data_IF_459378156058
#
_entry.id   IF_459378156058
#
_cell.length_a   1.000
_cell.length_b   1.000
_cell.length_c   1.000
_cell.angle_alpha   90.00
_cell.angle_beta   90.00
_cell.angle_gamma   90.00
#
_symmetry.space_group_name_H-M   'P 1'
#
loop_
_entity.id
_entity.type
_entity.pdbx_description
1 polymer ?
#
# COMPACT_ATOMS: atom_id res chain seq x y z
N UNK A 1 3.94 9.51 -0.85
CA UNK A 1 3.30 11.12 0.21
C UNK A 1 1.96 9.82 0.86
N UNK A 2 1.85 11.22 1.64
CA UNK A 2 0.60 11.25 2.44
C UNK A 2 -0.65 11.16 1.22
N UNK A 3 -1.56 10.40 1.67
CA UNK A 3 -2.63 10.29 0.81
C UNK A 3 -3.82 11.05 2.19
N UNK A 4 -5.33 11.11 1.02
CA UNK A 4 -6.31 11.99 2.17
C UNK A 4 -7.08 11.46 2.83
N UNK A 5 -6.50 10.15 3.31
CA UNK A 5 -7.33 9.10 4.55
C UNK A 5 -5.81 9.20 5.60
N UNK A 6 -4.77 9.52 5.19
CA UNK A 6 -3.53 9.49 6.17
C UNK A 6 -3.60 11.15 6.66
N UNK A 7 -4.10 11.98 5.61
CA UNK A 7 -3.98 13.41 6.35
C UNK A 7 -5.71 13.60 7.57
N UNK A 8 -6.23 12.84 7.46
CA UNK A 8 -7.34 12.60 8.39
C UNK A 8 -7.33 11.55 9.40
N UNK A 9 -6.05 11.11 9.67
CA UNK A 9 -5.67 9.79 10.73
C UNK A 9 -6.84 8.85 10.37
N UNK A 10 -7.38 8.65 9.29
CA UNK A 10 -8.08 6.69 9.15
C UNK A 10 -7.44 5.87 8.62
N UNK A 11 -7.70 4.38 9.39
CA UNK A 11 -7.09 3.23 8.78
C UNK A 11 -7.47 3.00 7.26
N UNK A 12 -6.07 2.80 6.72
CA UNK A 12 -6.11 2.74 4.80
C UNK A 12 -6.32 1.38 4.74
N UNK A 13 -5.46 0.61 4.67
CA UNK A 13 -4.94 -0.36 4.24
C UNK A 13 -5.43 -0.51 2.72
N UNK A 14 -6.08 -1.47 2.42
CA UNK A 14 -6.56 -2.07 0.86
C UNK A 14 -7.71 -0.71 0.43
N UNK A 15 -8.14 -0.03 1.34
CA UNK A 15 -8.97 1.20 0.75
C UNK A 15 -7.99 1.89 -0.17
N UNK A 16 -8.62 2.44 -0.96
CA UNK A 16 -7.79 3.26 -1.93
C UNK A 16 -8.45 4.75 -2.78
N UNK A 17 -8.18 5.61 -1.08
CA UNK A 17 -7.65 6.94 -1.49
C UNK A 17 -6.84 7.13 -2.08
N UNK A 18 -7.00 8.51 -2.81
CA UNK A 18 -5.92 9.39 -3.29
C UNK A 18 -4.86 9.82 -2.34
N UNK A 19 -3.98 10.34 -3.26
CA UNK A 19 -2.93 11.26 -2.70
C UNK A 19 -3.75 12.46 -2.45
N UNK A 20 -3.26 13.13 -1.81
CA UNK A 20 -3.63 14.40 -1.37
C UNK A 20 -2.16 15.21 -1.88
N UNK A 21 -2.79 17.17 -2.29
CA UNK A 21 -1.81 17.67 -2.32
C UNK A 21 -0.84 17.92 -1.95
N UNK A 22 0.07 17.42 -0.52
CA UNK A 22 0.54 17.60 -0.03
C UNK A 22 1.53 16.23 -0.37
N UNK A 23 0.90 14.78 -0.29
CA UNK A 23 1.39 13.77 -1.12
C UNK A 23 2.24 13.99 -2.52
N UNK A 24 0.80 14.80 -3.39
CA UNK A 24 1.85 14.92 -4.29
C UNK A 24 3.15 15.71 -4.49
N UNK A 25 3.01 16.53 -3.97
CA UNK A 25 4.52 17.64 -3.52
C UNK A 25 5.51 16.63 -2.87
N UNK A 26 5.15 16.00 -2.29
CA UNK A 26 6.52 15.50 -1.27
C UNK A 26 7.00 14.19 -2.27
N UNK A 27 6.03 13.58 -3.71
CA UNK A 27 6.36 12.88 -4.37
C UNK A 27 7.59 13.32 -5.75
N UNK A 28 7.07 14.72 -6.18
CA UNK A 28 8.08 15.19 -6.65
C UNK A 28 9.86 15.67 -6.19
N UNK A 29 8.99 16.21 -4.89
CA UNK A 29 10.30 16.05 -3.78
C UNK A 29 11.19 14.51 -3.99
N UNK A 30 10.70 13.89 -3.79
CA UNK A 30 11.57 12.46 -3.58
C UNK A 30 12.09 12.17 -5.23
N UNK A 31 11.61 12.60 -6.23
CA UNK A 31 12.57 12.53 -7.29
C UNK A 31 13.41 13.21 -7.71
N UNK A 32 13.28 14.74 -7.71
CA UNK A 32 14.20 15.58 -7.18
C UNK A 32 15.33 15.22 -6.65
N UNK A 33 15.24 14.21 -5.72
CA UNK A 33 16.43 14.05 -4.71
C UNK A 33 17.25 12.57 -5.52
N UNK A 34 16.14 11.88 -6.32
CA UNK A 34 16.43 10.60 -7.11
C UNK A 34 17.77 11.14 -8.15
N UNK A 35 17.20 12.17 -8.89
CA UNK A 35 17.77 13.13 -9.84
C UNK A 35 19.22 13.69 -9.35
N UNK A 36 19.14 14.61 -8.06
CA UNK A 36 20.27 14.96 -7.04
C UNK A 36 21.28 14.19 -6.70
N UNK A 37 20.80 12.92 -6.66
CA UNK A 37 21.82 11.91 -6.17
C UNK A 37 22.29 10.90 -7.55
N UNK A 38 22.01 11.32 -8.48
CA UNK A 38 22.30 10.66 -9.97
C UNK A 38 21.98 9.27 -9.80
N UNK A 39 20.69 8.83 -9.45
CA UNK A 39 20.36 7.37 -9.66
C UNK A 39 19.70 7.25 -10.68
N UNK A 40 19.88 5.79 -11.54
CA UNK A 40 19.64 5.57 -12.76
C UNK A 40 18.48 4.60 -12.57
N UNK A 41 17.35 4.29 -12.64
CA UNK A 41 16.35 3.62 -12.80
C UNK A 41 15.93 2.49 -13.96
N UNK A 42 16.20 1.45 -14.16
CA UNK A 42 15.39 0.25 -14.78
C UNK A 42 14.54 0.12 -14.92
N UNK A 43 13.76 -0.25 -13.74
CA UNK A 43 12.26 -0.87 -13.79
C UNK A 43 11.94 -0.15 -12.16
N UNK A 44 10.44 -0.21 -12.48
CA UNK A 44 9.71 -0.05 -11.32
C UNK A 44 8.91 -0.64 -10.99
N UNK A 45 8.58 -1.37 -9.97
CA UNK A 45 7.48 -2.10 -9.21
C UNK A 45 6.51 -1.35 -8.01
N UNK A 46 5.35 -1.20 -8.47
CA UNK A 46 4.11 -0.42 -7.27
C UNK A 46 3.18 -1.72 -7.40
N UNK A 47 2.32 -1.01 -6.30
CA UNK A 47 1.41 -1.48 -5.74
C UNK A 47 -0.12 -1.92 -6.30
N UNK A 48 -1.07 -2.25 -6.39
CA UNK A 48 -2.43 -1.76 -7.56
C UNK A 48 -3.10 -0.72 -6.58
N UNK A 49 -2.87 -0.42 -5.79
CA UNK A 49 -3.28 1.10 -5.01
C UNK A 49 -3.23 2.15 -5.85
N UNK A 50 -3.98 3.16 -6.28
CA UNK A 50 -4.17 4.20 -6.81
C UNK A 50 -3.16 5.15 -6.45
N UNK A 51 -3.15 5.66 -4.88
CA UNK A 51 -1.93 6.64 -4.31
C UNK A 51 -0.54 6.09 -4.86
N UNK A 52 -0.23 4.74 -4.73
CA UNK A 52 1.18 3.86 -5.33
C UNK A 52 1.25 4.07 -7.15
N UNK A 53 0.71 3.89 -7.43
CA UNK A 53 0.98 4.62 -9.30
C UNK A 53 0.85 5.70 -9.51
N UNK A 54 0.11 6.48 -9.00
CA UNK A 54 0.15 8.09 -8.97
C UNK A 54 1.55 8.08 -8.88
N UNK A 55 2.21 7.88 -7.41
CA UNK A 55 3.71 8.42 -7.33
C UNK A 55 4.50 7.54 -8.46
N UNK A 56 4.17 6.90 -8.83
CA UNK A 56 5.47 6.04 -9.41
C UNK A 56 4.99 6.78 -10.94
N UNK A 57 3.74 7.33 -11.61
CA UNK A 57 3.44 8.24 -12.09
C UNK A 57 4.33 9.43 -11.83
N UNK A 58 4.15 9.91 -11.27
CA UNK A 58 4.82 11.17 -10.77
C UNK A 58 6.38 10.93 -10.77
N UNK A 59 6.94 10.68 -10.72
CA UNK A 59 8.01 10.00 -10.29
C UNK A 59 8.19 9.57 -11.55
N UNK A 60 8.11 8.80 -12.57
CA UNK A 60 8.40 8.76 -13.69
C UNK A 60 9.02 10.15 -14.86
N UNK A 61 7.11 10.77 -14.49
CA UNK A 61 7.30 12.00 -15.08
C UNK A 61 8.53 13.13 -14.78
N UNK A 62 9.05 13.20 -13.83
CA UNK A 62 9.49 14.52 -13.00
C UNK A 62 11.67 13.71 -13.59
N UNK A 63 11.58 12.09 -13.74
CA UNK A 63 12.71 12.25 -14.30
C UNK A 63 12.81 11.72 -15.76
N UNK A 64 11.49 11.89 -16.47
CA UNK A 64 11.61 12.09 -17.86
C UNK A 64 11.92 10.68 -18.35
N UNK A 65 11.66 9.76 -18.04
CA UNK A 65 11.86 8.50 -17.77
C UNK A 65 10.48 7.62 -18.17
N UNK A 66 9.30 7.77 -18.62
CA UNK A 66 7.92 7.31 -18.85
C UNK A 66 8.19 5.93 -19.37
N UNK A 67 9.05 5.84 -20.21
CA UNK A 67 8.49 4.94 -20.98
C UNK A 67 9.60 3.53 -20.30
N UNK A 68 9.71 3.25 -18.92
CA UNK A 68 10.76 2.39 -17.84
C UNK A 68 9.47 1.51 -17.63
N UNK A 69 9.94 0.16 -17.58
CA UNK A 69 8.34 -0.91 -17.03
C UNK A 69 8.56 -0.52 -16.04
N UNK A 70 7.09 -0.49 -15.61
CA UNK A 70 6.15 -0.56 -14.45
C UNK A 70 5.44 -1.71 -14.21
N UNK A 71 5.63 -2.97 -13.39
CA UNK A 71 5.28 -4.33 -12.70
C UNK A 71 4.28 -3.56 -11.59
N UNK A 72 2.88 -3.82 -11.67
CA UNK A 72 1.88 -3.57 -10.68
C UNK A 72 1.54 -5.17 -10.41
N UNK A 73 1.67 -5.28 -9.10
CA UNK A 73 1.13 -6.55 -8.05
C UNK A 73 0.55 -5.77 -6.47
N UNK A 74 -0.46 -7.02 -6.62
CA UNK A 74 -1.10 -6.95 -5.31
C UNK A 74 0.04 -7.32 -4.49
N UNK A 75 0.76 -8.14 -4.28
CA UNK A 75 1.97 -8.31 -3.41
C UNK A 75 2.22 -7.31 -2.54
N UNK A 76 2.15 -5.85 -3.34
CA UNK A 76 2.73 -4.74 -2.78
C UNK A 76 1.42 -4.09 -2.17
N UNK A 77 0.33 -4.46 -2.16
CA UNK A 77 -0.55 -3.58 -1.33
C UNK A 77 -0.20 -3.87 0.12
N UNK A 78 -0.31 -2.12 0.78
CA UNK A 78 0.03 -2.07 1.93
C UNK A 78 -1.15 -3.27 3.23
N UNK A 79 -0.65 -3.17 3.92
CA UNK A 79 -0.96 -4.46 5.23
C UNK A 79 -3.01 -3.91 5.40
N UNK A 80 -3.46 -4.88 5.11
CA UNK A 80 -5.25 -4.91 5.48
C UNK A 80 -4.93 -4.32 6.28
N UNK A 81 -6.16 -3.90 7.04
CA UNK A 81 -6.25 -3.46 8.20
C UNK A 81 -8.01 -4.26 8.53
N UNK A 82 -8.23 -4.83 7.86
CA UNK A 82 -9.80 -4.94 7.72
C UNK A 82 -10.71 -4.44 8.29
N UNK A 83 -11.41 -4.97 9.40
CA UNK A 83 -12.58 -4.56 10.14
C UNK A 83 -12.16 -2.45 10.75
N UNK A 84 -11.37 -2.12 10.33
CA UNK A 84 -10.83 -0.81 10.70
C UNK A 84 -10.55 -0.36 9.38
N UNK A 85 -10.79 -0.54 8.68
CA UNK A 85 -10.50 0.04 7.40
C UNK A 85 -11.87 1.19 7.19
N UNK A 86 -11.42 2.24 7.09
CA UNK A 86 -12.48 3.86 6.96
C UNK A 86 -12.49 4.47 8.39
N UNK A 87 -12.53 3.71 9.27
CA UNK A 87 -12.41 3.88 10.52
C UNK A 87 -11.02 4.73 10.93
N UNK A 88 -11.69 5.95 12.02
CA UNK A 88 -10.90 6.98 12.73
C UNK A 88 -9.73 6.31 13.73
N UNK A 89 -8.63 6.59 13.48
CA UNK A 89 -7.59 5.98 14.57
C UNK A 89 -8.08 6.52 15.78
N UNK A 90 -8.11 7.66 16.21
CA UNK A 90 -7.83 8.62 17.44
C UNK A 90 -9.27 7.74 18.57
N UNK A 91 -10.39 7.66 17.23
CA UNK A 91 -11.59 7.60 17.94
C UNK A 91 -11.95 5.56 18.39
N UNK A 92 -11.18 5.15 17.26
CA UNK A 92 -11.13 3.77 17.49
C UNK A 92 -10.07 3.52 18.77
N UNK A 93 -9.54 3.61 18.73
CA UNK A 93 -7.87 4.00 20.51
C UNK A 93 -8.96 4.16 21.74
N UNK A 94 -9.85 5.70 21.52
CA UNK A 94 -10.65 5.83 22.53
C UNK A 94 -11.53 5.24 22.85
N UNK A 95 -12.18 4.18 21.84
CA UNK A 95 -13.40 2.95 21.65
C UNK A 95 -12.94 2.31 22.24
N UNK A 96 -11.78 1.82 22.03
CA UNK A 96 -11.30 -0.27 22.19
C UNK A 96 -10.29 0.06 22.77
N UNK A 97 -9.29 1.04 22.87
CA UNK A 97 -8.76 1.22 24.28
C UNK A 97 -7.03 0.91 23.04
N UNK A 98 -6.29 2.16 23.89
CA UNK A 98 -4.90 2.53 22.99
C UNK A 98 -4.07 1.45 23.03
N UNK A 99 -3.83 0.66 23.90
CA UNK A 99 -2.85 -0.89 24.05
C UNK A 99 -3.23 -1.86 23.04
N UNK A 100 -4.28 -2.03 22.92
CA UNK A 100 -5.01 -2.62 21.82
C UNK A 100 -4.91 -2.32 20.21
N UNK A 101 -5.13 -1.25 20.39
CA UNK A 101 -4.91 -0.69 18.88
C UNK A 101 -3.70 -0.46 18.74
N UNK A 102 -2.45 -0.31 19.67
CA UNK A 102 -1.20 -0.12 19.35
C UNK A 102 -0.39 -1.07 18.68
N UNK A 103 -0.96 -2.71 19.68
CA UNK A 103 -0.44 -3.74 19.30
C UNK A 103 -0.94 -4.45 18.01
N UNK A 104 -2.18 -3.60 17.20
CA UNK A 104 -2.40 -4.00 15.94
C UNK A 104 -1.62 -3.52 14.77
N UNK A 105 -1.10 -2.02 15.38
CA UNK A 105 -0.19 -2.00 14.53
C UNK A 105 1.48 -1.80 14.85
N UNK A 106 1.67 -1.67 16.08
CA UNK A 106 3.31 -2.02 16.10
C UNK A 106 3.53 -3.70 16.34
N UNK A 107 2.80 -4.65 16.23
CA UNK A 107 2.95 -6.73 16.61
C UNK A 107 3.58 -6.78 15.28
N UNK A 108 4.31 -7.76 14.99
CA UNK A 108 4.56 -8.80 13.97
C UNK A 108 2.91 -9.69 13.72
N UNK A 109 2.39 -9.73 14.88
CA UNK A 109 1.52 -11.18 14.27
C UNK A 109 0.11 -10.53 14.76
N UNK A 110 -0.25 -9.77 15.21
CA UNK A 110 -0.98 -9.14 15.51
C UNK A 110 -2.71 -8.99 14.67
N UNK A 111 -3.48 -9.48 14.81
CA UNK A 111 -4.40 -9.28 13.64
C UNK A 111 -5.70 -8.20 13.59
N UNK A 112 -5.79 -7.60 13.22
CA UNK A 112 -7.29 -6.35 13.22
C UNK A 112 -8.32 -7.38 13.40
N UNK A 113 -9.92 -7.19 13.45
CA UNK A 113 -10.42 -8.04 13.16
C UNK A 113 -10.75 -8.01 11.79
N UNK A 114 -11.53 -9.12 10.96
CA UNK A 114 -11.54 -9.45 9.62
C UNK A 114 -12.67 -8.61 8.85
N UNK A 115 -12.77 -7.88 7.99
CA UNK A 115 -13.87 -7.06 7.44
C UNK A 115 -14.60 -8.24 6.91
N UNK A 116 -16.20 -8.07 7.17
CA UNK A 116 -17.35 -8.44 6.69
C UNK A 116 -17.04 -8.34 5.18
N UNK A 117 -17.65 -9.54 4.66
CA UNK A 117 -18.02 -9.62 2.94
C UNK A 117 -19.15 -8.00 2.04
N UNK A 118 -19.67 -8.05 3.38
CA UNK A 118 -20.36 -6.79 2.96
C UNK A 118 -20.31 -5.49 3.30
N UNK A 119 -19.10 -5.20 3.76
CA UNK A 119 -18.73 -4.33 4.04
C UNK A 119 -18.16 -3.13 2.60
N UNK A 120 -18.63 -1.85 2.55
CA UNK A 120 -17.74 -1.69 1.09
C UNK A 120 -16.46 -0.94 0.95
N UNK A 121 -15.30 -1.85 1.80
CA UNK A 121 -14.19 -1.73 1.77
C UNK A 121 -13.61 -2.87 1.33
N UNK A 122 -14.59 -4.13 1.57
CA UNK A 122 -14.40 -5.43 0.97
C UNK A 122 -13.54 -5.49 0.09
N UNK A 123 -12.18 -6.09 -0.41
CA UNK A 123 -11.73 -5.79 -2.09
C UNK A 123 -12.04 -6.69 -2.51
N UNK A 124 -12.73 -7.82 -2.62
CA UNK A 124 -13.16 -8.93 -3.55
C UNK A 124 -14.64 -8.70 -4.21
N UNK A 125 -14.82 -7.43 -4.37
CA UNK A 125 -15.67 -6.50 -5.46
C UNK A 125 -15.29 -5.83 -6.39
N UNK A 126 -13.94 -5.77 -6.26
CA UNK A 126 -13.19 -4.45 -7.26
C UNK A 126 -12.42 -5.59 -8.37
N UNK A 127 -12.62 -4.68 -9.63
CA UNK A 127 -12.58 -5.22 -10.83
C UNK A 127 -10.70 -5.77 -10.76
N UNK A 128 -9.74 -5.13 -9.89
CA UNK A 128 -8.19 -4.70 -10.16
C UNK A 128 -8.11 -6.00 -9.28
N UNK A 129 -8.85 -6.75 -8.18
CA UNK A 129 -8.35 -7.98 -7.98
C UNK A 129 -8.97 -9.52 -8.92
N UNK A 130 -9.89 -9.12 -9.82
CA UNK A 130 -10.48 -10.18 -10.59
C UNK A 130 -9.95 -11.36 -10.78
N UNK A 131 -8.91 -10.92 -11.05
CA UNK A 131 -7.69 -12.64 -11.42
C UNK A 131 -7.13 -12.87 -9.79
N UNK A 132 -7.60 -13.18 -8.80
CA UNK A 132 -7.14 -13.76 -7.33
C UNK A 132 -8.15 -14.49 -7.25
N UNK A 133 -7.98 -15.23 -6.46
CA UNK A 133 -8.83 -16.27 -5.94
C UNK A 133 -9.47 -15.77 -4.29
N UNK A 134 -10.73 -16.12 -3.69
CA UNK A 134 -11.24 -15.69 -2.75
C UNK A 134 -10.06 -16.16 -1.47
N UNK A 135 -8.91 -16.93 -1.22
CA UNK A 135 -8.34 -16.91 -0.87
C UNK A 135 -7.19 -16.13 -0.57
N UNK A 136 -6.53 -15.44 -2.00
CA UNK A 136 -5.49 -14.39 -2.04
C UNK A 136 -5.97 -12.88 -1.50
N UNK A 137 -7.37 -12.79 -1.49
CA UNK A 137 -7.99 -11.85 -0.82
C UNK A 137 -8.17 -11.33 0.62
N UNK A 138 -6.89 -10.92 1.00
CA UNK A 138 -7.20 -10.95 2.42
C UNK A 138 -8.71 -10.20 3.44
N UNK A 139 -9.06 -10.98 4.46
CA UNK A 139 -9.74 -10.00 5.29
C UNK A 139 -9.51 -8.97 6.06
N UNK A 140 -7.93 -9.71 6.98
CA UNK A 140 -7.20 -9.08 7.35
C UNK A 140 -5.93 -9.24 7.39
N UNK A 141 -5.03 -8.38 8.11
CA UNK A 141 -3.44 -9.01 7.83
C UNK A 141 -2.40 -8.54 9.33
N UNK A 142 -1.91 -9.35 9.82
CA UNK A 142 -0.74 -8.73 10.60
C UNK A 142 0.70 -8.51 9.69
N UNK A 143 1.34 -8.02 10.12
CA UNK A 143 2.31 -7.45 9.68
C UNK A 143 3.56 -8.40 9.03
N UNK A 144 3.28 -9.94 9.54
CA UNK A 144 3.75 -11.19 8.51
C UNK A 144 3.15 -11.46 8.00
N UNK A 145 1.70 -11.26 8.31
CA UNK A 145 1.12 -11.81 7.16
C UNK A 145 1.37 -11.15 5.33
N UNK A 146 1.18 -9.64 5.24
CA UNK A 146 1.98 -9.08 4.72
C UNK A 146 2.98 -9.18 4.20
N UNK A 147 4.29 -9.11 5.05
CA UNK A 147 5.53 -10.34 4.91
C UNK A 147 5.51 -11.37 3.63
N UNK A 148 4.95 -12.10 4.38
CA UNK A 148 4.50 -13.74 3.39
C UNK A 148 4.15 -13.40 2.69
N UNK A 149 3.22 -12.78 1.97
CA UNK A 149 2.76 -12.30 0.97
C UNK A 149 3.05 -11.39 0.01
N UNK A 150 4.52 -10.85 -0.33
CA UNK A 150 5.30 -9.96 -0.44
C UNK A 150 6.53 -10.64 -0.71
N UNK A 151 6.96 -11.50 -0.27
CA UNK A 151 7.96 -12.30 0.08
C UNK A 151 8.18 -13.44 -1.56
N UNK A 152 7.31 -13.62 -2.14
CA UNK A 152 6.97 -14.70 -3.72
C UNK A 152 7.45 -13.63 -4.80
N UNK A 153 6.64 -12.53 -4.39
CA UNK A 153 7.50 -11.33 -5.34
C UNK A 153 8.73 -10.61 -5.28
N UNK A 154 9.77 -10.88 -4.27
CA UNK A 154 10.67 -10.22 -4.16
C UNK A 154 11.54 -11.59 -4.09
N UNK A 155 11.55 -12.71 -4.34
CA UNK A 155 12.12 -14.25 -4.54
C UNK A 155 12.19 -14.21 -6.20
N UNK A 156 10.67 -14.66 -6.37
CA UNK A 156 10.47 -14.59 -8.39
C UNK A 156 11.06 -13.98 -9.20
N UNK A 157 10.87 -12.22 -8.63
CA UNK A 157 10.62 -11.05 -9.91
C UNK A 157 11.78 -9.99 -9.18
N UNK A 158 11.45 -9.30 -8.27
CA UNK A 158 12.64 -7.93 -8.10
C UNK A 158 13.91 -8.12 -7.56
N UNK A 159 14.67 -9.68 -7.19
CA UNK A 159 15.24 -10.11 -6.83
C UNK A 159 16.16 -10.41 -7.97
N UNK A 160 15.48 -10.92 -9.06
CA UNK A 160 16.08 -11.41 -10.49
C UNK A 160 16.55 -9.79 -11.20
N UNK A 161 15.71 -8.86 -11.17
CA UNK A 161 15.73 -7.79 -12.29
C UNK A 161 16.93 -6.78 -11.23
N UNK A 162 17.09 -6.92 -10.18
CA UNK A 162 18.68 -6.70 -9.05
C UNK A 162 19.77 -7.06 -9.25
N UNK A 163 19.63 -8.05 -9.94
CA UNK A 163 20.77 -9.13 -10.37
C UNK A 163 21.36 -9.45 -11.79
N UNK A 164 20.66 -8.42 -12.51
CA UNK A 164 21.07 -8.20 -14.23
C UNK A 164 21.98 -6.78 -14.32
#
# INVERSE_FOLDING_TARGET
GESEWNANKTFTGWADPDLSDRGHREVEHAARLLLEGGYEIDVVFTSRLTRAIRSTWILLQELNEVYLPVFKSWRLNERMYGALTGLGKVETAEKLGHELVQAWRGSLRSRPPPVRRSNRYWPGRERRYSDLSESQIPLTESLLDCMSRTAPLWEDKISYELRR
#
